data_IF_974438245008
#
_entry.id   IF_974438245008
#
_cell.length_a   1.000
_cell.length_b   1.000
_cell.length_c   1.000
_cell.angle_alpha   90.00
_cell.angle_beta   90.00
_cell.angle_gamma   90.00
#
_symmetry.space_group_name_H-M   'P 1'
#
loop_
_entity.id
_entity.type
_entity.pdbx_description
1 polymer ?
#
# COMPACT_ATOMS: atom_id res chain seq x y z
N UNK A 1 -17.39 -3.38 -29.53
CA UNK A 1 -16.46 -3.50 -28.53
C UNK A 1 -15.32 -3.80 -28.40
N UNK A 2 -14.48 -3.37 -27.05
CA UNK A 2 -12.98 -4.23 -26.96
C UNK A 2 -13.19 -6.07 -27.00
N UNK A 3 -12.70 -6.34 -27.28
CA UNK A 3 -12.74 -7.97 -27.21
C UNK A 3 -12.08 -8.17 -25.78
N UNK A 4 -12.39 -9.13 -25.53
CA UNK A 4 -11.81 -9.87 -23.60
C UNK A 4 -11.09 -10.31 -24.29
N UNK A 5 -9.63 -10.20 -23.36
CA UNK A 5 -8.66 -11.08 -23.58
C UNK A 5 -8.28 -12.12 -22.54
N UNK A 6 -8.52 -11.79 -21.15
CA UNK A 6 -8.65 -12.37 -19.77
C UNK A 6 -9.66 -12.26 -18.77
N UNK A 7 -10.01 -13.56 -18.24
CA UNK A 7 -11.15 -13.22 -16.82
C UNK A 7 -10.42 -13.55 -15.58
N UNK A 8 -10.50 -13.05 -15.01
CA UNK A 8 -10.19 -13.14 -13.43
C UNK A 8 -11.67 -13.45 -12.43
N UNK A 9 -11.70 -14.59 -10.93
CA UNK A 9 -12.51 -14.40 -10.58
C UNK A 9 -12.19 -13.94 -9.05
N UNK A 10 -12.86 -12.94 -8.44
CA UNK A 10 -12.78 -13.17 -6.78
C UNK A 10 -14.21 -12.93 -6.19
N UNK A 11 -13.90 -13.45 -4.82
CA UNK A 11 -15.51 -13.96 -4.01
C UNK A 11 -15.31 -12.56 -3.09
N UNK A 12 -16.26 -12.02 -2.38
CA UNK A 12 -15.78 -11.03 -1.80
C UNK A 12 -17.50 -11.29 -0.79
N UNK A 13 -17.25 -11.01 0.59
CA UNK A 13 -18.63 -11.13 1.14
C UNK A 13 -19.84 -10.36 0.65
N UNK A 14 -21.43 -10.69 0.52
CA UNK A 14 -22.39 -10.43 -0.12
C UNK A 14 -22.62 -9.13 0.64
N UNK A 15 -22.23 -9.10 1.70
CA UNK A 15 -22.52 -7.56 2.53
C UNK A 15 -21.55 -6.05 2.03
N UNK A 16 -20.67 -6.59 1.32
CA UNK A 16 -20.04 -5.92 0.49
C UNK A 16 -19.61 -5.89 -0.73
N UNK A 17 -20.86 -5.86 -1.54
CA UNK A 17 -20.91 -6.46 -2.90
C UNK A 17 -21.73 -4.50 -3.20
N UNK A 18 -22.54 -3.89 -2.27
CA UNK A 18 -22.96 -3.02 -2.21
C UNK A 18 -22.24 -1.66 -2.19
N UNK A 19 -21.15 -2.03 -1.42
CA UNK A 19 -20.09 -1.12 -1.37
C UNK A 19 -19.28 -0.98 -2.67
N UNK A 20 -18.58 -2.16 -3.22
CA UNK A 20 -18.42 -2.35 -4.49
C UNK A 20 -19.00 -1.38 -5.90
N UNK A 21 -20.58 -1.75 -5.51
CA UNK A 21 -21.18 -1.34 -7.05
C UNK A 21 -21.23 0.14 -6.90
N UNK A 22 -21.32 0.70 -5.32
CA UNK A 22 -21.25 2.04 -5.04
C UNK A 22 -22.81 2.59 -5.35
N UNK A 23 -23.44 3.78 -5.16
CA UNK A 23 -24.51 4.66 -5.58
C UNK A 23 -24.61 4.74 -7.17
N UNK A 24 -26.02 3.96 -7.41
CA UNK A 24 -26.09 3.67 -9.12
C UNK A 24 -24.88 3.49 -9.92
N UNK A 25 -24.15 2.56 -9.14
CA UNK A 25 -22.81 2.09 -9.67
C UNK A 25 -21.66 2.69 -9.83
N UNK A 26 -21.17 3.77 -9.25
CA UNK A 26 -20.34 4.56 -8.84
C UNK A 26 -18.90 4.09 -8.97
N UNK A 27 -18.93 3.11 -8.25
CA UNK A 27 -17.56 2.73 -7.78
C UNK A 27 -17.14 1.91 -8.83
N UNK A 28 -18.00 1.06 -9.31
CA UNK A 28 -17.49 -0.11 -10.57
C UNK A 28 -17.46 0.32 -12.01
N UNK A 29 -17.95 1.96 -11.91
CA UNK A 29 -18.00 2.67 -13.36
C UNK A 29 -16.25 2.84 -13.21
N UNK A 30 -16.21 3.42 -11.80
CA UNK A 30 -14.54 4.39 -11.60
C UNK A 30 -13.83 3.32 -12.17
N UNK A 31 -13.88 2.47 -11.53
CA UNK A 31 -12.94 0.37 -11.69
C UNK A 31 -12.58 0.63 -12.95
N UNK A 32 -14.12 0.14 -14.18
CA UNK A 32 -14.09 0.04 -15.53
C UNK A 32 -13.84 1.26 -16.24
N UNK A 33 -13.75 2.32 -16.05
CA UNK A 33 -13.24 3.24 -16.95
C UNK A 33 -11.52 3.45 -16.69
N UNK A 34 -11.38 3.67 -15.41
CA UNK A 34 -9.81 4.14 -14.99
C UNK A 34 -8.79 2.64 -15.03
N UNK A 35 -9.03 1.55 -15.16
CA UNK A 35 -8.49 0.09 -15.21
C UNK A 35 -8.30 -0.48 -16.99
N UNK A 36 -9.56 0.12 -17.56
CA UNK A 36 -10.12 -0.56 -18.84
C UNK A 36 -10.58 -1.99 -18.66
N UNK A 37 -11.39 -2.19 -17.58
CA UNK A 37 -11.73 -3.52 -17.22
C UNK A 37 -13.65 -3.54 -17.23
N UNK A 38 -14.43 -4.39 -17.64
CA UNK A 38 -15.49 -5.17 -17.31
C UNK A 38 -15.39 -5.56 -16.06
N UNK A 39 -16.36 -5.37 -15.07
CA UNK A 39 -17.05 -6.10 -13.95
C UNK A 39 -18.36 -6.52 -13.98
N UNK A 40 -18.24 -7.59 -13.64
CA UNK A 40 -19.58 -8.55 -13.74
C UNK A 40 -19.70 -8.83 -12.59
N UNK A 41 -20.75 -8.86 -11.59
CA UNK A 41 -21.02 -8.85 -10.13
C UNK A 41 -22.28 -9.23 -9.79
N UNK A 42 -22.11 -10.66 -9.03
CA UNK A 42 -23.12 -11.70 -8.79
C UNK A 42 -23.62 -10.87 -7.61
N UNK A 43 -24.70 -10.37 -7.59
CA UNK A 43 -25.07 -9.47 -6.16
C UNK A 43 -25.83 -10.72 -5.06
N UNK A 44 -25.78 -12.23 -5.76
CA UNK A 44 -26.71 -13.26 -4.42
C UNK A 44 -25.60 -13.64 -4.03
N UNK A 45 -24.36 -13.99 -4.66
CA UNK A 45 -23.43 -14.89 -4.32
C UNK A 45 -22.05 -13.83 -3.74
N UNK A 46 -21.58 -13.39 -4.22
CA UNK A 46 -20.35 -12.16 -4.09
C UNK A 46 -19.50 -12.62 -4.98
N UNK A 47 -19.64 -13.14 -5.64
CA UNK A 47 -18.69 -13.57 -7.01
C UNK A 47 -18.49 -12.44 -7.75
N UNK A 48 -17.34 -12.46 -8.46
CA UNK A 48 -16.64 -10.65 -9.28
C UNK A 48 -16.08 -11.12 -10.04
N UNK A 49 -16.11 -11.12 -11.65
CA UNK A 49 -15.63 -11.81 -13.09
C UNK A 49 -14.77 -10.28 -13.14
N UNK A 50 -13.79 -10.35 -13.65
CA UNK A 50 -13.17 -9.63 -14.07
C UNK A 50 -12.73 -9.40 -15.25
N UNK A 51 -13.12 -8.82 -16.27
CA UNK A 51 -12.64 -8.73 -18.03
C UNK A 51 -12.14 -8.04 -18.18
N UNK A 52 -10.63 -8.19 -18.56
CA UNK A 52 -9.54 -7.52 -19.04
C UNK A 52 -9.62 -7.28 -20.78
N UNK A 53 -9.88 -5.85 -20.94
CA UNK A 53 -10.01 -5.51 -22.39
C UNK A 53 -8.72 -5.80 -23.14
N UNK A 54 -8.77 -5.74 -24.68
CA UNK A 54 -7.75 -5.57 -25.20
C UNK A 54 -6.53 -4.74 -25.39
N UNK A 55 -7.06 -4.29 -25.15
CA UNK A 55 -6.30 -2.53 -24.71
C UNK A 55 -6.15 -2.02 -24.16
N UNK A 56 -5.98 -2.76 -22.61
CA UNK A 56 -5.61 -2.18 -21.22
C UNK A 56 -4.33 -3.43 -20.91
N UNK A 57 -3.67 -2.35 -19.74
CA UNK A 57 -2.47 -2.99 -19.54
C UNK A 57 -2.61 -4.20 -18.47
N UNK A 58 -1.72 -5.34 -19.19
CA UNK A 58 -2.49 -6.50 -18.11
C UNK A 58 -1.85 -6.02 -16.34
N UNK A 59 -1.40 -5.15 -15.94
CA UNK A 59 -0.80 -5.42 -14.53
C UNK A 59 -2.13 -4.86 -13.84
N UNK A 60 -3.21 -4.29 -14.70
CA UNK A 60 -4.35 -3.73 -14.27
C UNK A 60 -5.38 -4.93 -13.50
N UNK A 61 -5.00 -5.76 -13.96
CA UNK A 61 -5.87 -6.99 -13.60
C UNK A 61 -5.31 -7.26 -11.79
N UNK A 62 -4.21 -6.86 -11.40
CA UNK A 62 -3.66 -7.15 -10.34
C UNK A 62 -4.05 -6.07 -9.46
N UNK A 63 -4.05 -4.87 -9.65
CA UNK A 63 -4.89 -3.60 -9.10
C UNK A 63 -5.98 -3.78 -8.92
N UNK A 64 -7.06 -4.21 -9.74
CA UNK A 64 -8.14 -4.46 -9.98
C UNK A 64 -8.84 -5.44 -8.73
N UNK A 65 -7.96 -6.17 -9.13
CA UNK A 65 -7.79 -7.22 -7.56
C UNK A 65 -7.95 -7.11 -6.62
N UNK A 66 -6.74 -6.25 -6.58
CA UNK A 66 -5.96 -5.64 -4.93
C UNK A 66 -7.65 -4.71 -4.53
N UNK A 67 -7.99 -4.02 -5.26
CA UNK A 67 -9.19 -2.82 -5.36
C UNK A 67 -10.18 -3.73 -4.28
N UNK A 68 -10.47 -4.50 -5.46
CA UNK A 68 -12.09 -5.32 -5.05
C UNK A 68 -12.06 -6.25 -3.92
N UNK A 69 -10.67 -6.94 -3.09
CA UNK A 69 -10.47 -7.49 -2.13
C UNK A 69 -10.53 -6.69 -0.96
N UNK A 70 -9.85 -5.54 -0.84
CA UNK A 70 -9.83 -4.51 -0.11
C UNK A 70 -10.93 -3.72 0.04
N UNK A 71 -12.00 -4.05 -0.82
CA UNK A 71 -13.29 -3.61 -0.50
C UNK A 71 -14.01 -4.83 0.27
N UNK A 72 -14.26 -5.11 0.03
CA UNK A 72 -14.57 -6.47 0.30
C UNK A 72 -14.12 -7.43 1.99
N UNK A 73 -12.84 -6.90 2.30
CA UNK A 73 -12.70 -6.49 3.82
C UNK A 73 -12.47 -5.86 4.34
N UNK A 74 -13.88 -4.59 3.82
CA UNK A 74 -13.88 -3.56 4.49
C UNK A 74 -13.50 -2.22 3.96
N UNK A 75 -12.75 -2.09 3.57
CA UNK A 75 -11.86 -0.86 3.30
C UNK A 75 -13.16 0.65 2.47
N UNK A 76 -12.50 1.07 2.76
CA UNK A 76 -13.56 2.52 2.27
C UNK A 76 -13.26 2.02 0.62
N UNK A 77 -14.39 2.45 -0.44
CA UNK A 77 -13.93 2.51 -1.37
C UNK A 77 -12.93 3.60 -2.13
N UNK A 78 -12.83 4.57 -1.71
CA UNK A 78 -12.62 6.13 -2.18
C UNK A 78 -10.88 6.18 -1.61
N UNK A 79 -10.74 5.49 -0.53
CA UNK A 79 -9.37 4.87 0.08
C UNK A 79 -8.59 3.99 -1.09
N UNK A 80 -9.28 3.02 -1.06
CA UNK A 80 -8.58 2.11 -1.48
C UNK A 80 -8.54 2.34 -3.26
N UNK A 81 -9.02 2.67 -3.56
CA UNK A 81 -9.25 3.35 -4.97
C UNK A 81 -8.25 4.25 -5.26
N UNK A 82 -7.38 5.55 -4.23
CA UNK A 82 -6.72 6.05 -3.91
C UNK A 82 -4.94 5.58 -3.56
N UNK A 83 -5.12 4.50 -2.59
CA UNK A 83 -4.09 4.44 -2.44
C UNK A 83 -3.38 2.92 -3.42
N UNK A 84 -4.40 2.32 -4.42
CA UNK A 84 -4.05 1.62 -5.39
C UNK A 84 -3.85 1.99 -6.68
N UNK A 85 -4.22 3.80 -6.96
CA UNK A 85 -3.38 4.22 -7.70
C UNK A 85 -1.85 4.66 -7.55
N UNK A 86 -1.67 4.47 -6.45
CA UNK A 86 -0.15 4.49 -5.84
C UNK A 86 0.82 3.74 -6.75
N UNK A 87 1.97 3.80 -7.19
CA UNK A 87 3.09 2.95 -7.56
C UNK A 87 3.38 2.12 -6.49
N UNK A 88 3.68 0.77 -6.68
CA UNK A 88 4.12 -0.64 -5.68
C UNK A 88 3.29 -0.46 -4.53
N UNK A 89 1.85 -0.47 -4.76
CA UNK A 89 0.77 -0.40 -3.84
C UNK A 89 0.53 -2.29 -3.85
N UNK A 90 0.51 -2.72 -2.29
CA UNK A 90 0.46 -3.91 -1.72
C UNK A 90 -0.77 -3.99 -1.44
N UNK A 91 -1.78 -5.18 -0.65
CA UNK A 91 -2.13 -5.80 0.18
C UNK A 91 -2.05 -6.55 0.90
N UNK A 92 -2.25 -6.58 2.13
CA UNK A 92 -2.00 -7.55 3.27
C UNK A 92 -2.98 -7.98 3.96
N UNK A 93 -3.40 -9.25 4.18
CA UNK A 93 -4.58 -9.74 4.87
C UNK A 93 -3.73 -10.29 5.59
N UNK A 94 -4.23 -10.71 7.43
CA UNK A 94 -4.30 -11.59 8.32
C UNK A 94 -5.17 -11.89 8.42
N UNK A 95 -5.33 -13.26 8.55
CA UNK A 95 -5.97 -13.85 9.04
C UNK A 95 -5.64 -14.46 10.76
N UNK A 96 -7.43 -13.62 11.82
CA UNK A 96 -6.86 -13.39 13.29
C UNK A 96 -7.37 -14.79 13.58
N UNK A 97 -8.07 -15.53 12.74
CA UNK A 97 -8.70 -16.76 12.99
C UNK A 97 -7.86 -17.77 13.02
N UNK A 98 -6.89 -18.06 11.87
CA UNK A 98 -5.94 -18.84 11.92
C UNK A 98 -4.87 -18.40 13.08
N UNK A 99 -4.62 -17.28 13.60
CA UNK A 99 -3.31 -16.87 14.21
C UNK A 99 -3.83 -17.31 15.75
N UNK A 100 -5.26 -17.05 15.98
CA UNK A 100 -5.50 -16.98 17.51
C UNK A 100 -6.43 -18.58 17.93
N UNK A 101 -6.81 -19.06 16.94
CA UNK A 101 -7.78 -20.04 17.01
C UNK A 101 -9.15 -20.15 17.16
N UNK A 102 -9.72 -20.81 18.11
CA UNK A 102 -11.48 -20.51 18.21
C UNK A 102 -11.73 -19.91 19.12
N UNK A 103 -10.63 -19.30 20.09
CA UNK A 103 -11.26 -18.68 21.12
C UNK A 103 -11.69 -16.82 21.39
N UNK A 104 -12.80 -17.18 20.69
CA UNK A 104 -13.52 -15.62 20.89
C UNK A 104 -12.96 -14.61 21.86
N UNK A 105 -12.51 -14.77 23.13
CA UNK A 105 -12.14 -14.03 24.02
C UNK A 105 -10.98 -13.24 24.04
N UNK A 106 -10.13 -13.95 22.68
CA UNK A 106 -8.54 -13.61 22.42
C UNK A 106 -9.11 -12.53 21.40
N UNK A 107 -10.00 -13.27 20.40
CA UNK A 107 -9.98 -12.24 19.54
C UNK A 107 -10.33 -11.11 19.85
N UNK A 108 -11.48 -10.78 20.78
CA UNK A 108 -12.06 -9.51 21.20
C UNK A 108 -11.01 -8.85 21.92
N UNK A 109 -10.34 -9.41 22.96
CA UNK A 109 -9.69 -8.59 23.23
C UNK A 109 -8.09 -8.37 22.40
N UNK A 110 -7.76 -8.37 21.28
CA UNK A 110 -6.87 -8.82 20.00
C UNK A 110 -7.11 -7.30 19.39
N UNK A 111 -8.76 -7.65 18.72
CA UNK A 111 -9.75 -6.42 18.01
C UNK A 111 -9.60 -5.04 18.72
N UNK A 112 -9.82 -5.56 20.06
CA UNK A 112 -10.34 -4.24 21.32
C UNK A 112 -8.54 -3.19 21.15
N UNK A 113 -7.33 -4.44 21.48
CA UNK A 113 -6.05 -3.67 21.41
C UNK A 113 -5.73 -2.91 19.73
N UNK A 114 -6.44 -3.72 18.92
CA UNK A 114 -5.82 -3.18 17.54
C UNK A 114 -6.51 -1.83 16.85
N UNK A 115 -7.62 -2.01 17.82
CA UNK A 115 -8.97 -0.75 17.16
C UNK A 115 -8.26 0.17 18.11
N UNK A 116 -8.06 -0.19 19.48
CA UNK A 116 -7.54 0.80 20.57
C UNK A 116 -9.02 1.60 21.30
N UNK A 117 -8.69 2.54 21.99
CA UNK A 117 -10.07 3.70 22.20
C UNK A 117 -10.59 4.67 21.35
N UNK A 118 -11.84 4.24 21.03
CA UNK A 118 -12.68 4.90 19.28
C UNK A 118 -11.70 4.72 18.56
N UNK A 119 -10.80 3.72 18.15
CA UNK A 119 -9.96 3.45 16.85
C UNK A 119 -8.67 4.21 16.64
N UNK A 120 -8.27 5.18 17.98
CA UNK A 120 -7.00 6.12 18.13
C UNK A 120 -5.40 4.90 17.19
N UNK A 121 -5.74 3.85 18.29
CA UNK A 121 -4.47 2.81 17.80
C UNK A 121 -4.61 2.61 16.27
N UNK A 122 -5.59 2.34 15.73
CA UNK A 122 -5.39 1.69 14.60
C UNK A 122 -5.18 2.73 13.27
N UNK A 123 -5.67 4.07 14.01
CA UNK A 123 -5.83 5.82 13.43
C UNK A 123 -4.20 6.08 13.29
N UNK A 124 -3.50 5.76 14.51
CA UNK A 124 -2.02 5.85 14.90
C UNK A 124 -1.00 5.35 13.85
N UNK A 125 -1.80 4.05 13.65
CA UNK A 125 -0.86 2.99 12.91
C UNK A 125 -0.83 3.62 11.43
N UNK A 126 -2.42 3.48 10.91
CA UNK A 126 -2.10 4.24 9.31
C UNK A 126 -1.62 5.95 9.27
N UNK A 127 -1.36 6.75 10.12
CA UNK A 127 -0.73 8.14 10.07
C UNK A 127 0.89 7.55 10.11
N UNK A 128 1.21 6.96 11.14
CA UNK A 128 2.41 6.65 10.90
C UNK A 128 3.37 5.98 10.09
N UNK A 129 2.31 5.07 9.48
CA UNK A 129 2.80 4.14 8.60
C UNK A 129 2.46 4.64 6.50
N UNK A 130 1.59 5.46 6.58
CA UNK A 130 1.09 6.14 5.25
C UNK A 130 0.38 4.65 4.85
N UNK A 131 -0.57 3.93 5.69
CA UNK A 131 -1.26 2.75 5.14
C UNK A 131 -3.08 3.15 5.60
N UNK A 132 -3.89 2.82 4.60
CA UNK A 132 -5.11 2.00 5.01
C UNK A 132 -5.27 0.97 6.19
N UNK A 133 -6.35 1.07 7.45
CA UNK A 133 -6.25 -0.38 7.70
C UNK A 133 -7.76 -0.81 7.98
N UNK A 134 -8.26 -1.96 7.41
CA UNK A 134 -9.57 -2.19 7.81
C UNK A 134 -9.44 -3.89 8.93
N UNK A 135 -9.88 -3.50 9.97
CA UNK A 135 -10.52 -4.52 10.84
C UNK A 135 -11.80 -5.22 10.86
N UNK A 136 -12.11 -6.22 10.71
CA UNK A 136 -13.11 -7.00 10.28
C UNK A 136 -13.37 -8.55 11.00
N UNK A 137 -14.35 -8.89 10.83
CA UNK A 137 -14.50 -10.04 12.48
C UNK A 137 -13.35 -10.79 12.37
N UNK A 138 -12.86 -11.30 11.41
CA UNK A 138 -11.44 -12.75 11.64
C UNK A 138 -10.57 -12.03 10.88
N UNK A 139 -10.54 -10.79 10.29
CA UNK A 139 -9.39 -10.01 9.29
C UNK A 139 -8.63 -8.98 9.73
N UNK A 140 -7.92 -8.66 9.29
CA UNK A 140 -6.80 -7.18 9.85
C UNK A 140 -6.52 -6.98 8.12
N UNK A 141 -6.68 -6.45 7.44
CA UNK A 141 -6.47 -5.96 5.76
C UNK A 141 -5.69 -4.54 5.72
N UNK A 142 -4.35 -4.94 5.47
CA UNK A 142 -3.37 -3.67 5.36
C UNK A 142 -3.34 -3.28 3.93
N UNK A 143 -3.14 -1.83 3.53
CA UNK A 143 -3.31 -1.46 1.86
C UNK A 143 -2.43 -0.09 2.14
N UNK A 144 -1.12 0.03 1.36
CA UNK A 144 -0.27 1.43 1.21
C UNK A 144 0.66 0.40 0.35
N UNK A 145 1.50 1.56 0.17
CA UNK A 145 3.07 0.54 -0.89
C UNK A 145 3.56 0.09 0.22
N UNK A 146 4.36 -1.19 -0.26
CA UNK A 146 4.83 -2.45 0.01
C UNK A 146 5.61 -2.04 0.96
N UNK A 147 7.02 -1.49 1.27
CA UNK A 147 7.44 -1.10 2.59
C UNK A 147 6.61 -1.05 3.83
N UNK A 148 5.77 0.10 3.64
CA UNK A 148 4.91 0.91 4.46
C UNK A 148 4.17 -0.51 5.17
N UNK A 149 3.49 -1.29 4.17
CA UNK A 149 2.65 -2.52 4.48
C UNK A 149 2.91 -3.24 5.35
N UNK A 150 4.48 -3.32 5.10
CA UNK A 150 5.29 -3.86 6.15
C UNK A 150 5.59 -3.76 7.34
N UNK A 151 6.11 -2.94 7.63
CA UNK A 151 5.86 -1.87 8.82
C UNK A 151 4.73 -1.97 9.84
N UNK A 152 3.77 -1.21 9.04
CA UNK A 152 2.24 -1.75 9.42
C UNK A 152 1.68 -3.10 10.35
N UNK A 153 2.20 -4.15 9.08
CA UNK A 153 2.02 -5.44 9.49
C UNK A 153 2.99 -6.23 10.88
N UNK A 154 3.94 -5.49 10.86
CA UNK A 154 4.95 -5.70 11.90
C UNK A 154 4.12 -5.02 13.27
N UNK A 155 4.02 -3.87 13.67
CA UNK A 155 3.29 -3.23 14.16
C UNK A 155 1.62 -3.87 14.97
N UNK A 156 1.01 -4.49 13.94
CA UNK A 156 -0.54 -5.24 13.82
C UNK A 156 0.09 -6.21 14.70
N UNK A 157 1.44 -7.12 13.80
CA UNK A 157 1.81 -8.38 14.92
C UNK A 157 2.31 -8.43 16.36
N UNK A 158 2.82 -7.58 17.04
CA UNK A 158 3.42 -7.02 17.59
C UNK A 158 2.21 -7.11 18.88
N UNK A 159 0.75 -6.10 18.37
CA UNK A 159 -0.35 -5.73 19.07
C UNK A 159 -0.73 -7.21 19.39
N UNK A 160 -1.33 -8.13 18.77
CA UNK A 160 -1.68 -9.67 18.58
C UNK A 160 -1.11 -10.56 19.77
N UNK A 161 0.39 -10.21 19.53
CA UNK A 161 1.29 -11.07 20.34
C UNK A 161 1.61 -10.41 21.56
N UNK A 162 0.41 -9.49 22.12
CA UNK A 162 0.72 -9.26 23.36
C UNK A 162 1.31 -7.94 23.81
N UNK A 163 2.56 -7.02 22.80
CA UNK A 163 3.09 -6.00 23.06
C UNK A 163 2.62 -4.92 23.84
N UNK A 164 2.52 -4.52 24.70
CA UNK A 164 2.47 -3.18 25.05
C UNK A 164 1.89 -2.00 24.04
N UNK A 165 1.20 -1.03 23.98
CA UNK A 165 1.00 -0.31 22.95
C UNK A 165 2.52 1.17 22.68
N UNK A 166 2.93 0.78 24.07
CA UNK A 166 3.70 2.14 23.95
C UNK A 166 5.38 1.62 23.31
N UNK A 167 5.33 0.28 23.23
CA UNK A 167 6.73 -0.34 22.77
C UNK A 167 6.50 -0.43 20.89
N UNK A 168 5.28 -0.49 20.98
CA UNK A 168 5.06 -0.46 19.27
C UNK A 168 4.86 0.94 18.44
N UNK A 169 4.70 2.12 20.18
CA UNK A 169 4.56 3.32 19.88
C UNK A 169 6.29 3.24 18.77
N UNK A 170 6.67 3.46 20.12
CA UNK A 170 8.31 3.22 20.11
C UNK A 170 9.04 2.39 19.18
N UNK A 171 8.94 1.37 18.05
CA UNK A 171 8.92 1.21 16.85
C UNK A 171 8.22 1.93 15.94
N UNK A 172 7.72 2.53 15.72
CA UNK A 172 6.70 3.18 14.69
C UNK A 172 7.60 4.51 14.23
N UNK A 173 7.99 5.03 15.76
CA UNK A 173 8.54 6.55 15.38
C UNK A 173 10.33 6.19 15.04
N UNK A 174 10.27 5.14 15.60
CA UNK A 174 12.04 4.42 15.49
C UNK A 174 12.36 4.18 13.98
N UNK A 175 10.63 3.64 13.56
CA UNK A 175 11.16 3.09 12.06
C UNK A 175 11.01 4.84 11.28
N UNK A 176 9.96 5.43 11.31
CA UNK A 176 9.31 6.90 10.88
C UNK A 176 10.44 7.66 10.74
N UNK A 177 12.04 8.01 11.90
CA UNK A 177 13.06 8.80 11.93
C UNK A 177 14.03 8.11 10.70
N UNK A 178 14.51 7.13 10.87
CA UNK A 178 14.93 5.97 9.84
C UNK A 178 15.03 6.40 8.42
N UNK A 179 13.52 6.69 8.35
CA UNK A 179 12.82 6.73 6.56
C UNK A 179 12.78 8.34 6.24
N UNK A 180 13.02 8.78 7.04
CA UNK A 180 13.21 10.36 7.10
C UNK A 180 14.41 10.98 6.98
N UNK A 181 15.51 10.34 7.98
CA UNK A 181 16.71 11.00 7.30
C UNK A 181 17.37 9.77 6.16
N UNK A 182 17.15 8.69 5.75
CA UNK A 182 17.38 8.07 4.15
C UNK A 182 16.72 9.17 2.91
N UNK A 183 15.62 9.84 3.40
CA UNK A 183 15.02 10.89 2.35
C UNK A 183 16.12 12.07 1.95
N UNK A 184 16.43 12.67 3.40
CA UNK A 184 17.37 13.61 3.22
C UNK A 184 18.83 13.67 3.07
N UNK A 185 19.32 12.20 3.11
CA UNK A 185 20.39 12.14 2.40
C UNK A 185 20.76 11.74 0.98
N UNK A 186 19.43 11.83 0.56
CA UNK A 186 19.41 11.30 -1.09
C UNK A 186 19.23 12.58 -1.48
N UNK A 187 18.76 13.90 -0.66
CA UNK A 187 18.43 15.06 -1.49
C UNK A 187 20.23 16.05 -1.43
N UNK A 188 21.21 15.34 -0.70
CA UNK A 188 22.68 15.98 -0.25
C UNK A 188 23.16 15.93 -1.95
N UNK A 189 23.60 17.14 -2.70
CA UNK A 189 24.15 17.22 -4.10
C UNK A 189 25.35 16.49 -3.58
N UNK A 190 25.63 15.59 -4.19
CA UNK A 190 27.20 15.47 -4.48
C UNK A 190 27.85 15.67 -4.99
N UNK A 191 28.53 16.85 -4.15
CA UNK A 191 29.85 17.75 -4.65
C UNK A 191 30.46 16.85 -5.96
N UNK A 192 30.27 16.74 -6.96
CA UNK A 192 31.38 16.41 -7.76
C UNK A 192 32.88 16.69 -7.51
N UNK A 193 33.93 16.67 -6.93
CA UNK A 193 34.80 16.93 -7.07
C UNK A 193 35.19 16.98 -8.17
N UNK A 194 35.32 17.87 -8.75
CA UNK A 194 36.21 18.21 -10.29
C UNK A 194 37.84 17.93 -9.88
N UNK A 195 38.25 16.68 -9.96
CA UNK A 195 39.85 16.77 -9.31
C UNK A 195 40.30 17.32 -10.84
N UNK A 196 40.70 18.97 -10.67
CA UNK A 196 41.45 19.38 -11.70
C UNK A 196 42.75 18.63 -12.03
N UNK A 197 42.78 18.06 -13.00
CA UNK A 197 43.61 17.12 -13.76
C UNK A 197 44.51 18.97 -14.26
N UNK A 198 45.57 19.09 -13.40
CA UNK A 198 46.78 20.65 -14.01
C UNK A 198 47.44 19.85 -14.81
N UNK A 199 46.79 20.05 -15.82
CA UNK A 199 47.42 20.08 -17.36
C UNK A 199 48.75 21.42 -17.02
N UNK A 200 49.95 20.83 -17.25
CA UNK A 200 51.23 21.85 -17.13
C UNK A 200 51.26 22.47 -18.47
N UNK A 201 50.97 23.86 -18.75
CA UNK A 201 51.27 25.03 -19.38
C UNK A 201 52.82 24.86 -20.05
N UNK A 202 52.73 24.32 -21.24
CA UNK A 202 53.88 25.10 -22.25
C UNK A 202 54.11 26.85 -22.11
N UNK A 203 54.66 26.93 -21.90
CA UNK A 203 55.88 27.30 -22.85
C UNK A 203 56.44 28.63 -23.48
N UNK A 204 57.23 29.55 -22.66
CA UNK A 204 57.04 31.05 -23.58
C UNK A 204 58.11 31.76 -22.58
N UNK A 205 59.00 32.86 -22.38
CA UNK A 205 59.61 33.01 -23.69
C UNK A 205 61.09 33.83 -23.18
N UNK A 206 62.38 33.46 -23.59
CA UNK A 206 63.25 34.39 -23.55
C UNK A 206 64.30 34.08 -24.89
N UNK A 207 64.03 34.73 -25.67
CA UNK A 207 65.45 34.55 -26.76
C UNK A 207 65.88 36.99 -26.31
N UNK A 208 67.28 36.38 -25.81
CA UNK A 208 67.94 37.88 -26.64
C UNK A 208 69.28 37.71 -26.44
N UNK A 209 70.18 38.46 -27.38
CA UNK A 209 71.61 37.62 -27.78
C UNK A 209 72.48 38.88 -26.37
N UNK A 210 73.60 37.77 -26.20
CA UNK A 210 74.73 38.34 -26.91
C UNK A 210 76.05 37.83 -26.10
N UNK A 211 77.23 37.80 -26.37
CA UNK A 211 78.74 37.39 -26.08
C UNK A 211 79.36 35.92 -26.92
#
# INVERSE_FOLDING_TARGET
MPNVIYRDFVQIPVERVGALIGRGGSVKKEIEETYGVKLEVDSSTGRVCIELLENSNPANLLVVKNIIQAIGYGMNPEKALKIFSEEDAALHVIDLKYLLGPSRDNLVRVKGRLIGEKGKARKLIEELTNTVISISEHTVAIAGKLENVEVARRAIEMLISGSPHGVVWSYLYTVRRKLKRRGFALWEPKTVSLELEESVPEGEEEGEESG
#
